data_IF_332902905224
#
_entry.id   IF_332902905224
#
_cell.length_a   1.000
_cell.length_b   1.000
_cell.length_c   1.000
_cell.angle_alpha   90.00
_cell.angle_beta   90.00
_cell.angle_gamma   90.00
#
_symmetry.space_group_name_H-M   'P 1'
#
loop_
_entity.id
_entity.type
_entity.pdbx_description
1 polymer ?
#
# COMPACT_ATOMS: atom_id res chain seq x y z
N UNK A 1 -24.85 15.91 -76.65
CA UNK A 1 -23.48 15.32 -76.20
C UNK A 1 -24.00 15.11 -74.54
N UNK A 2 -24.10 13.90 -74.61
CA UNK A 2 -24.23 13.17 -73.41
C UNK A 2 -23.30 12.04 -72.94
N UNK A 3 -22.61 12.36 -72.22
CA UNK A 3 -21.26 11.86 -71.53
C UNK A 3 -22.10 10.21 -70.53
N UNK A 4 -21.49 9.08 -70.99
CA UNK A 4 -21.38 8.00 -70.77
C UNK A 4 -20.85 8.29 -69.82
N UNK A 5 -21.69 6.88 -68.35
CA UNK A 5 -21.01 6.73 -67.03
C UNK A 5 -20.68 4.96 -67.28
N UNK A 6 -19.19 4.83 -67.00
CA UNK A 6 -18.95 3.05 -67.37
C UNK A 6 -19.96 2.29 -66.03
N UNK A 7 -20.64 1.30 -66.40
CA UNK A 7 -21.02 0.24 -65.69
C UNK A 7 -20.05 -0.65 -65.86
N UNK A 8 -19.68 -0.68 -64.06
CA UNK A 8 -18.87 -1.79 -63.30
C UNK A 8 -20.14 -3.14 -63.23
N UNK A 9 -19.58 -4.27 -64.04
CA UNK A 9 -19.81 -5.96 -64.08
C UNK A 9 -19.61 -6.42 -62.10
N UNK A 10 -21.02 -7.05 -62.03
CA UNK A 10 -21.26 -7.39 -60.84
C UNK A 10 -20.53 -8.95 -60.76
N UNK A 11 -20.00 -9.35 -61.38
CA UNK A 11 -19.29 -10.99 -61.76
C UNK A 11 -18.15 -10.75 -61.09
N UNK A 12 -17.30 -9.97 -60.66
CA UNK A 12 -16.02 -9.87 -59.90
C UNK A 12 -16.34 -10.42 -58.37
N UNK A 13 -17.52 -9.87 -58.18
CA UNK A 13 -17.69 -9.85 -56.88
C UNK A 13 -18.23 -10.82 -56.07
N UNK A 14 -18.85 -11.62 -56.68
CA UNK A 14 -19.50 -12.95 -56.16
C UNK A 14 -18.21 -13.83 -55.96
N UNK A 15 -17.27 -14.14 -57.26
CA UNK A 15 -15.97 -14.49 -56.97
C UNK A 15 -15.12 -14.41 -55.88
N UNK A 16 -15.09 -12.93 -55.49
CA UNK A 16 -14.66 -12.62 -54.48
C UNK A 16 -14.90 -12.50 -53.28
N UNK A 17 -15.97 -12.47 -53.04
CA UNK A 17 -16.89 -13.07 -51.88
C UNK A 17 -16.73 -14.58 -51.65
N UNK A 18 -16.96 -15.60 -52.64
CA UNK A 18 -17.00 -16.97 -52.10
C UNK A 18 -15.65 -17.30 -51.65
N UNK A 19 -14.30 -17.36 -52.33
CA UNK A 19 -12.90 -16.91 -52.04
C UNK A 19 -12.51 -16.24 -50.44
N UNK A 20 -13.17 -14.91 -50.33
CA UNK A 20 -13.39 -14.34 -48.94
C UNK A 20 -13.86 -15.73 -48.00
N UNK A 21 -15.20 -16.04 -48.03
CA UNK A 21 -15.68 -16.84 -47.36
C UNK A 21 -14.95 -18.47 -47.31
N UNK A 22 -14.08 -19.09 -48.29
CA UNK A 22 -13.41 -19.72 -48.13
C UNK A 22 -12.18 -19.91 -47.44
N UNK A 23 -10.99 -18.50 -47.36
CA UNK A 23 -10.33 -18.10 -46.49
C UNK A 23 -10.76 -17.96 -45.18
N UNK A 24 -12.01 -17.41 -44.95
CA UNK A 24 -12.11 -16.99 -43.16
C UNK A 24 -12.89 -18.65 -42.80
N UNK A 25 -13.38 -19.58 -43.77
CA UNK A 25 -13.42 -20.95 -43.22
C UNK A 25 -12.43 -22.21 -43.47
N UNK A 26 -11.54 -21.70 -44.22
CA UNK A 26 -10.29 -22.47 -43.92
C UNK A 26 -9.14 -21.99 -42.84
N UNK A 27 -9.49 -20.66 -42.77
CA UNK A 27 -7.98 -19.94 -41.74
C UNK A 27 -8.81 -19.74 -40.28
N UNK A 28 -9.73 -20.11 -40.47
CA UNK A 28 -10.61 -20.01 -38.46
C UNK A 28 -9.86 -21.07 -37.90
N UNK A 29 -10.22 -22.38 -38.46
CA UNK A 29 -9.30 -23.73 -37.66
C UNK A 29 -8.04 -23.28 -37.35
N UNK A 30 -7.39 -22.86 -38.32
CA UNK A 30 -5.59 -22.72 -38.09
C UNK A 30 -5.41 -21.45 -37.31
N UNK A 31 -6.32 -20.23 -37.15
CA UNK A 31 -6.00 -19.24 -36.71
C UNK A 31 -6.25 -19.82 -35.01
N UNK A 32 -7.45 -20.64 -34.95
CA UNK A 32 -7.61 -21.27 -33.26
C UNK A 32 -7.19 -22.40 -32.64
N UNK A 33 -6.53 -23.19 -33.46
CA UNK A 33 -5.24 -24.40 -33.36
C UNK A 33 -3.88 -23.43 -33.22
N UNK A 34 -3.41 -22.23 -33.87
CA UNK A 34 -2.52 -21.36 -33.56
C UNK A 34 -2.52 -20.95 -31.77
N UNK A 35 -4.02 -20.07 -31.84
CA UNK A 35 -3.91 -19.47 -30.25
C UNK A 35 -4.55 -20.71 -29.20
N UNK A 36 -4.77 -22.00 -29.64
CA UNK A 36 -4.45 -23.14 -28.67
C UNK A 36 -3.26 -23.58 -28.34
N UNK A 37 -2.31 -23.60 -29.64
CA UNK A 37 -1.22 -24.12 -29.41
C UNK A 37 -0.35 -22.63 -28.40
N UNK A 38 -0.66 -21.53 -28.49
CA UNK A 38 0.24 -19.95 -28.22
C UNK A 38 -0.22 -20.22 -26.42
N UNK A 39 -1.63 -20.40 -26.50
CA UNK A 39 -1.96 -20.76 -25.46
C UNK A 39 -1.64 -22.37 -24.11
N UNK A 40 -1.08 -23.16 -25.10
CA UNK A 40 -0.63 -24.54 -24.18
C UNK A 40 0.45 -24.14 -24.32
N UNK A 41 1.58 -23.57 -24.47
CA UNK A 41 2.98 -22.96 -24.67
C UNK A 41 2.75 -22.19 -23.41
N UNK A 42 2.67 -22.99 -22.11
CA UNK A 42 2.09 -21.86 -20.63
C UNK A 42 3.00 -20.52 -20.90
N UNK A 43 2.42 -19.89 -20.15
CA UNK A 43 3.18 -18.08 -19.86
C UNK A 43 4.28 -18.75 -19.28
N UNK A 44 5.69 -18.59 -19.61
CA UNK A 44 6.53 -18.70 -19.03
C UNK A 44 6.97 -17.61 -18.40
N UNK A 45 6.38 -16.62 -18.19
CA UNK A 45 6.19 -15.71 -16.81
C UNK A 45 4.89 -15.95 -16.08
N UNK A 46 4.73 -16.93 -16.02
CA UNK A 46 3.75 -17.05 -14.75
C UNK A 46 4.27 -17.38 -13.29
N UNK A 47 4.18 -16.05 -12.38
CA UNK A 47 4.99 -16.46 -10.90
C UNK A 47 4.71 -17.77 -10.54
N UNK A 48 5.22 -18.75 -10.15
CA UNK A 48 4.92 -19.61 -9.46
C UNK A 48 5.39 -19.40 -7.56
N UNK A 49 4.20 -18.84 -7.03
CA UNK A 49 4.64 -18.16 -5.53
C UNK A 49 4.35 -19.84 -5.06
N UNK A 50 5.95 -20.15 -4.87
CA UNK A 50 5.82 -21.19 -3.66
C UNK A 50 5.89 -20.77 -2.43
N UNK A 51 5.35 -20.62 -1.67
CA UNK A 51 5.17 -20.50 0.03
C UNK A 51 5.71 -21.45 0.46
N UNK A 52 6.90 -21.89 1.01
CA UNK A 52 7.83 -22.74 2.11
C UNK A 52 8.00 -21.82 3.32
N UNK A 53 6.33 -22.13 4.08
CA UNK A 53 6.70 -21.93 6.05
C UNK A 53 7.84 -23.15 5.86
N UNK A 54 9.07 -22.82 6.48
CA UNK A 54 9.80 -23.84 7.54
C UNK A 54 9.18 -24.03 8.31
N UNK A 55 9.20 -25.30 9.16
CA UNK A 55 8.58 -25.40 10.73
C UNK A 55 9.57 -24.35 11.61
N UNK A 56 8.34 -23.86 12.18
CA UNK A 56 8.90 -22.75 13.51
C UNK A 56 10.07 -23.28 14.25
N UNK A 57 11.67 -23.40 14.30
CA UNK A 57 12.19 -23.60 15.36
C UNK A 57 12.56 -22.52 16.32
N UNK A 58 11.99 -22.55 17.27
CA UNK A 58 12.22 -22.09 18.68
C UNK A 58 13.57 -21.87 18.93
N UNK A 59 14.10 -20.88 18.51
CA UNK A 59 15.89 -20.20 18.23
C UNK A 59 16.04 -19.85 19.56
N UNK A 60 15.24 -19.41 20.73
CA UNK A 60 15.61 -18.21 21.98
C UNK A 60 14.31 -18.32 22.69
N UNK A 61 13.79 -18.62 24.16
CA UNK A 61 13.29 -17.95 25.16
C UNK A 61 13.55 -16.57 25.21
N UNK A 62 12.43 -15.46 24.62
CA UNK A 62 12.66 -14.59 25.03
C UNK A 62 12.24 -14.17 26.77
N UNK A 63 13.40 -13.70 27.02
CA UNK A 63 13.17 -13.18 28.14
C UNK A 63 12.73 -11.68 28.42
N UNK A 64 11.90 -11.73 29.51
CA UNK A 64 10.69 -10.51 29.73
C UNK A 64 11.75 -9.55 30.22
N UNK A 65 12.37 -8.55 28.63
CA UNK A 65 13.28 -7.70 29.51
C UNK A 65 12.03 -6.46 29.19
N UNK A 66 11.23 -6.42 28.37
CA UNK A 66 10.35 -5.39 28.83
C UNK A 66 9.02 -5.68 29.00
N UNK A 67 8.43 -4.95 29.65
CA UNK A 67 6.80 -5.21 30.23
C UNK A 67 5.67 -3.56 29.69
N UNK A 68 4.67 -4.00 28.63
CA UNK A 68 4.10 -3.50 28.28
C UNK A 68 2.66 -3.15 29.55
N UNK A 69 3.45 -1.91 30.25
CA UNK A 69 2.48 -1.55 31.29
C UNK A 69 0.96 -1.36 30.95
N UNK A 70 1.06 -0.42 29.93
CA UNK A 70 -0.68 -0.09 29.59
C UNK A 70 -0.14 0.26 28.12
N UNK A 71 -1.51 0.57 26.97
CA UNK A 71 -1.80 0.83 25.93
C UNK A 71 -2.65 1.97 25.85
N UNK A 72 -2.19 3.10 25.01
CA UNK A 72 -2.73 4.19 24.29
C UNK A 72 -3.25 3.85 22.91
N UNK A 73 -4.95 3.39 22.94
CA UNK A 73 -5.37 3.37 21.51
C UNK A 73 -5.82 4.98 21.34
N UNK A 74 -5.39 5.51 19.72
CA UNK A 74 -5.50 6.66 19.77
C UNK A 74 -5.64 6.93 18.18
N UNK A 75 -6.13 8.43 17.68
CA UNK A 75 -6.97 8.49 16.27
C UNK A 75 -6.54 10.30 16.20
N UNK A 76 -5.63 10.39 15.72
CA UNK A 76 -5.48 11.78 15.05
C UNK A 76 -5.51 11.75 13.57
N UNK A 77 -5.98 13.64 12.97
CA UNK A 77 -6.14 13.69 11.97
C UNK A 77 -4.50 14.67 11.83
N UNK A 78 -4.13 14.52 10.98
CA UNK A 78 -2.69 15.39 10.40
C UNK A 78 -2.71 15.75 8.89
N UNK A 79 -2.43 17.17 8.99
CA UNK A 79 -2.43 17.34 7.09
C UNK A 79 -1.24 18.08 7.53
N UNK A 80 -0.92 17.98 6.35
CA UNK A 80 0.34 18.09 5.65
C UNK A 80 0.02 19.58 4.09
N UNK A 81 0.59 20.10 4.42
CA UNK A 81 1.01 21.21 3.30
C UNK A 81 1.97 21.33 2.31
N UNK A 82 2.07 20.93 1.08
CA UNK A 82 3.61 21.35 0.28
C UNK A 82 3.76 22.16 -0.22
N UNK A 83 3.82 23.83 -0.30
CA UNK A 83 4.35 24.71 -1.62
C UNK A 83 5.84 24.46 -2.13
N UNK A 84 5.32 24.86 -3.18
CA UNK A 84 6.50 25.27 -4.06
C UNK A 84 6.80 26.93 -4.03
N UNK A 85 8.03 27.04 -3.65
CA UNK A 85 8.39 28.49 -3.82
C UNK A 85 8.05 28.95 -5.40
N UNK A 86 8.10 30.03 -5.37
CA UNK A 86 7.54 31.03 -6.86
C UNK A 86 6.10 30.97 -7.49
N UNK A 87 6.03 29.36 -6.66
CA UNK A 87 4.52 28.92 -7.88
C UNK A 87 2.91 29.06 -7.35
N UNK A 88 2.24 29.79 -8.06
CA UNK A 88 1.22 30.11 -7.10
C UNK A 88 0.52 28.45 -6.66
N UNK A 89 -0.16 28.29 -5.65
CA UNK A 89 -0.96 27.09 -5.05
C UNK A 89 -2.05 26.00 -5.90
N UNK A 90 -2.57 27.40 -6.75
CA UNK A 90 -3.20 26.51 -7.78
C UNK A 90 -2.59 25.57 -8.94
N UNK A 91 -1.10 25.52 -8.65
CA UNK A 91 -0.33 25.08 -9.81
C UNK A 91 0.34 24.03 -9.48
N UNK A 92 1.02 24.19 -7.86
CA UNK A 92 1.80 23.33 -7.54
C UNK A 92 1.88 22.98 -6.06
N UNK A 93 0.61 23.48 -5.78
CA UNK A 93 0.20 23.17 -3.83
C UNK A 93 -0.39 21.53 -4.18
N UNK A 94 -0.15 21.20 -2.84
CA UNK A 94 -0.56 19.78 -2.31
C UNK A 94 -0.59 19.85 -0.73
N UNK A 95 -2.18 19.42 -0.51
CA UNK A 95 -2.89 19.78 0.65
C UNK A 95 -3.35 17.85 0.86
N UNK A 96 -2.70 17.22 1.94
CA UNK A 96 -3.10 16.00 2.44
C UNK A 96 -3.34 16.05 3.49
N UNK A 97 -5.04 15.37 3.82
CA UNK A 97 -5.07 15.37 5.15
C UNK A 97 -5.77 13.61 5.62
N UNK A 98 -4.65 13.58 6.61
CA UNK A 98 -4.48 11.86 6.60
C UNK A 98 -4.74 11.60 8.04
N UNK A 99 -5.71 10.35 7.98
CA UNK A 99 -6.62 10.07 9.69
C UNK A 99 -5.60 8.89 9.88
N UNK A 100 -4.56 9.48 11.31
CA UNK A 100 -3.86 8.74 11.86
C UNK A 100 -4.26 7.57 12.69
N UNK A 101 -4.31 6.57 12.57
CA UNK A 101 -5.21 5.65 14.13
C UNK A 101 -4.20 4.70 14.11
N UNK A 102 -3.70 4.28 15.67
CA UNK A 102 -2.49 3.43 15.75
C UNK A 102 -2.43 3.65 17.54
N UNK A 103 -1.30 2.83 17.72
CA UNK A 103 -1.65 2.28 19.51
C UNK A 103 0.16 2.92 19.73
N UNK A 104 0.12 3.14 21.28
CA UNK A 104 1.45 3.80 21.93
C UNK A 104 1.30 2.82 23.24
N UNK A 105 2.56 2.25 23.24
CA UNK A 105 2.32 1.33 24.78
C UNK A 105 3.47 2.24 25.63
N UNK A 106 3.12 1.78 26.63
CA UNK A 106 3.98 2.46 28.19
C UNK A 106 4.78 1.01 28.51
N UNK A 107 5.94 1.37 28.69
CA UNK A 107 6.78 0.04 28.19
C UNK A 107 7.86 0.55 29.85
N UNK A 108 7.76 -0.49 30.44
CA UNK A 108 8.70 -0.65 31.86
C UNK A 108 10.00 -1.70 31.23
N UNK A 109 11.58 -1.36 31.39
CA UNK A 109 12.39 -2.59 31.54
C UNK A 109 12.64 -2.76 32.51
N UNK A 110 12.64 -3.91 32.57
CA UNK A 110 13.14 -5.04 33.87
C UNK A 110 13.92 -5.05 33.94
N UNK A 111 15.08 -4.98 32.96
CA UNK A 111 16.49 -4.78 33.29
C UNK A 111 17.10 -4.07 34.66
N UNK A 112 16.13 -2.85 34.50
CA UNK A 112 16.61 -2.11 35.76
C UNK A 112 15.68 -2.28 37.04
N UNK A 113 14.55 -3.40 37.11
CA UNK A 113 14.03 -3.85 38.34
C UNK A 113 15.27 -4.62 39.24
N UNK A 114 14.92 -3.89 40.60
CA UNK A 114 15.38 -4.14 41.88
C UNK A 114 14.62 -5.18 42.41
N UNK A 115 15.49 -6.33 43.34
CA UNK A 115 14.20 -7.38 43.89
C UNK A 115 15.07 -7.34 45.18
N UNK A 116 13.87 -7.27 46.30
CA UNK A 116 14.32 -7.48 47.80
C UNK A 116 13.90 -8.52 48.78
N UNK A 117 14.44 -9.23 48.88
CA UNK A 117 13.46 -10.57 49.94
C UNK A 117 14.11 -9.49 51.16
N UNK A 118 12.35 -10.10 51.99
CA UNK A 118 11.79 -9.83 53.11
C UNK A 118 12.14 -10.69 54.22
N UNK A 119 12.66 -10.35 55.09
CA UNK A 119 12.41 -11.37 56.59
C UNK A 119 11.71 -12.19 56.97
N UNK A 120 10.00 -11.96 56.52
CA UNK A 120 8.77 -12.79 56.56
C UNK A 120 8.98 -13.72 55.22
N UNK A 121 9.97 -13.29 54.23
CA UNK A 121 9.72 -14.49 53.21
C UNK A 121 9.41 -13.99 52.18
N UNK A 122 9.11 -12.77 51.87
CA UNK A 122 8.06 -11.80 50.81
C UNK A 122 9.48 -11.35 49.95
N UNK A 123 8.94 -10.77 48.59
CA UNK A 123 10.06 -10.70 47.99
C UNK A 123 9.58 -9.04 47.07
N UNK A 124 9.63 -8.36 47.31
CA UNK A 124 9.67 -6.49 46.97
C UNK A 124 10.19 -6.47 45.59
N UNK A 125 9.29 -6.18 44.49
CA UNK A 125 9.85 -5.94 43.28
C UNK A 125 9.88 -4.40 43.16
N UNK A 126 10.75 -3.35 43.00
CA UNK A 126 10.53 -2.30 42.82
C UNK A 126 11.01 -2.37 40.94
N UNK A 127 9.90 -1.22 40.54
CA UNK A 127 10.03 -1.13 38.86
C UNK A 127 10.86 -0.05 38.78
N UNK A 128 11.58 -0.16 37.29
CA UNK A 128 11.60 1.74 36.88
C UNK A 128 10.51 2.21 36.37
N UNK A 129 10.60 3.38 36.54
CA UNK A 129 9.33 4.41 35.75
C UNK A 129 9.26 3.76 34.07
N UNK A 130 8.17 3.84 33.67
CA UNK A 130 7.75 3.34 32.55
C UNK A 130 7.99 4.79 31.36
N UNK A 131 8.62 3.97 30.04
CA UNK A 131 8.61 5.09 28.94
C UNK A 131 7.71 4.89 27.82
N UNK A 132 7.42 6.03 26.52
CA UNK A 132 6.85 5.28 25.67
C UNK A 132 7.79 4.72 24.49
N UNK A 133 6.47 3.64 24.22
CA UNK A 133 7.31 3.00 23.31
C UNK A 133 7.16 3.64 22.08
N UNK A 134 7.59 3.04 20.87
CA UNK A 134 7.47 3.43 19.46
C UNK A 134 6.22 3.11 19.09
N UNK A 135 5.37 4.73 18.28
CA UNK A 135 3.64 4.21 17.88
C UNK A 135 3.78 3.07 16.78
N UNK A 136 2.90 2.77 16.90
CA UNK A 136 2.32 1.42 15.71
C UNK A 136 1.00 1.66 15.03
N UNK A 137 1.36 2.27 13.84
CA UNK A 137 0.50 2.76 13.11
C UNK A 137 -0.52 0.99 12.71
N UNK A 138 -1.70 1.71 12.25
CA UNK A 138 -3.10 0.62 12.00
C UNK A 138 -3.08 1.10 10.77
N UNK A 139 -2.13 0.38 9.75
CA UNK A 139 -2.21 0.85 8.59
C UNK A 139 -4.10 0.32 7.56
N UNK A 140 -4.62 -0.61 8.46
CA UNK A 140 -6.17 -0.64 7.63
C UNK A 140 -6.64 0.09 8.13
N UNK A 141 -6.99 0.88 9.26
CA UNK A 141 -7.95 1.81 9.98
C UNK A 141 -7.23 3.29 9.45
N UNK A 142 -5.79 3.47 8.96
CA UNK A 142 -5.50 4.65 8.52
C UNK A 142 -5.87 4.87 7.14
N UNK A 143 -6.61 5.97 7.18
CA UNK A 143 -6.44 6.24 5.57
C UNK A 143 -6.61 8.02 5.15
N UNK A 144 -6.20 8.27 3.68
CA UNK A 144 -6.27 9.36 3.40
C UNK A 144 -7.50 10.12 2.98
N UNK A 145 -8.19 10.86 4.21
CA UNK A 145 -9.38 11.53 3.85
C UNK A 145 -9.79 12.17 2.98
N UNK A 146 -8.61 13.44 2.52
CA UNK A 146 -8.70 14.00 1.55
C UNK A 146 -7.29 14.73 0.79
N UNK A 147 -6.84 14.40 -0.02
CA UNK A 147 -5.48 14.84 -1.13
C UNK A 147 -6.35 15.44 -2.38
N UNK A 148 -6.05 16.91 -1.61
CA UNK A 148 -5.72 18.03 -2.94
C UNK A 148 -4.62 18.15 -3.85
N UNK A 149 -4.24 17.89 -5.15
CA UNK A 149 -3.20 17.65 -6.14
C UNK A 149 -3.51 19.18 -6.87
N UNK A 150 -2.88 20.30 -6.99
CA UNK A 150 -2.06 21.15 -7.88
C UNK A 150 -2.31 20.20 -9.40
N UNK A 151 -2.38 21.48 -10.62
CA UNK A 151 -2.75 21.38 -12.09
C UNK A 151 -1.56 20.56 -12.65
N UNK A 152 -0.42 21.11 -12.19
CA UNK A 152 0.83 20.20 -12.81
C UNK A 152 1.19 18.79 -12.50
N UNK A 153 0.83 18.73 -11.11
CA UNK A 153 0.99 17.29 -10.94
C UNK A 153 0.05 15.89 -11.22
N UNK A 154 -1.22 16.50 -11.63
CA UNK A 154 -1.93 15.87 -12.11
C UNK A 154 -1.53 15.20 -13.86
N UNK A 155 -0.39 15.87 -14.40
CA UNK A 155 0.42 15.82 -15.69
C UNK A 155 1.38 15.01 -15.26
N UNK A 156 1.96 15.18 -14.47
CA UNK A 156 3.04 14.36 -14.13
C UNK A 156 2.65 12.56 -13.35
N UNK A 157 1.87 12.47 -13.17
CA UNK A 157 0.82 11.52 -12.55
C UNK A 157 0.78 10.80 -14.17
N UNK A 158 0.28 11.02 -14.91
CA UNK A 158 -0.08 10.62 -15.88
C UNK A 158 1.76 9.82 -16.84
N UNK A 159 2.36 10.43 -16.36
CA UNK A 159 3.75 9.82 -16.79
C UNK A 159 4.25 8.79 -16.02
N UNK A 160 3.41 8.89 -14.56
CA UNK A 160 3.75 7.88 -13.70
C UNK A 160 4.77 7.74 -12.47
N UNK A 161 5.39 9.19 -12.32
CA UNK A 161 5.71 9.52 -11.17
C UNK A 161 4.85 9.65 -10.00
N UNK A 162 4.62 8.28 -9.03
CA UNK A 162 3.78 8.52 -7.65
C UNK A 162 4.25 9.25 -6.90
N UNK A 163 3.71 10.02 -6.08
CA UNK A 163 4.27 10.93 -5.19
C UNK A 163 4.93 9.73 -3.47
N UNK A 164 6.13 10.79 -2.72
CA UNK A 164 6.43 10.33 -1.65
C UNK A 164 5.45 10.42 -0.32
N UNK A 165 4.57 9.43 -0.19
CA UNK A 165 3.67 9.63 1.00
C UNK A 165 4.74 9.22 2.86
N UNK A 166 6.16 9.08 2.37
CA UNK A 166 6.84 8.83 3.89
C UNK A 166 6.79 9.89 4.53
N UNK A 167 6.84 11.26 4.60
CA UNK A 167 6.64 12.63 5.27
C UNK A 167 5.32 12.30 6.03
N UNK A 168 4.62 11.57 5.07
CA UNK A 168 3.14 12.01 6.04
C UNK A 168 3.34 10.88 7.27
N UNK A 169 3.46 10.04 6.85
CA UNK A 169 3.51 8.61 7.94
C UNK A 169 4.50 9.27 9.22
N UNK A 170 5.23 9.85 8.77
CA UNK A 170 6.47 10.03 10.08
C UNK A 170 6.16 11.13 11.04
N UNK A 171 5.09 12.06 10.22
CA UNK A 171 4.46 13.27 11.26
C UNK A 171 3.03 12.74 11.79
N UNK A 172 2.35 11.52 11.09
CA UNK A 172 1.45 11.06 12.05
C UNK A 172 1.85 10.15 13.12
N UNK A 173 2.69 9.22 12.97
CA UNK A 173 3.87 8.87 13.88
C UNK A 173 4.23 9.48 15.25
N UNK A 174 4.32 10.59 14.86
CA UNK A 174 5.18 11.98 16.02
C UNK A 174 3.72 12.62 16.69
N UNK A 175 2.94 12.58 15.77
CA UNK A 175 1.59 13.27 16.44
C UNK A 175 0.49 12.06 17.56
N UNK A 176 1.09 10.53 17.67
CA UNK A 176 0.12 9.77 17.96
C UNK A 176 1.12 9.67 19.04
N UNK A 177 2.83 9.74 19.04
CA UNK A 177 3.21 10.07 20.04
C UNK A 177 3.23 11.31 21.09
N UNK A 178 2.93 12.49 20.27
CA UNK A 178 2.99 13.58 21.04
C UNK A 178 1.55 13.32 21.72
N UNK A 179 -0.06 12.73 21.36
CA UNK A 179 -0.94 12.56 21.98
C UNK A 179 -1.37 11.76 22.92
N UNK A 180 -0.05 10.24 22.87
CA UNK A 180 0.06 9.77 23.86
C UNK A 180 0.23 10.45 25.21
N UNK A 181 2.10 11.24 24.92
CA UNK A 181 2.25 12.03 26.56
C UNK A 181 1.30 12.81 26.99
N UNK A 182 0.22 13.09 26.43
CA UNK A 182 -0.95 13.98 26.90
C UNK A 182 -2.19 13.10 27.54
N UNK A 183 -1.88 11.30 27.29
CA UNK A 183 -2.43 10.71 28.00
C UNK A 183 -2.60 9.88 29.82
N UNK A 184 -3.46 9.45 30.19
CA UNK A 184 -2.45 8.60 31.69
C UNK A 184 -2.28 7.72 31.53
N UNK A 185 -1.85 7.43 30.03
CA UNK A 185 -0.31 6.04 29.70
C UNK A 185 0.74 6.24 30.55
N UNK A 186 1.61 6.69 31.21
CA UNK A 186 2.54 6.92 31.98
C UNK A 186 2.23 7.01 33.56
N UNK A 187 0.61 7.14 33.62
CA UNK A 187 0.08 7.52 35.27
C UNK A 187 0.03 6.31 36.03
#
# INVERSE_FOLDING_TARGET
MLRERPRRSPIRTGFALGVAVLLVVAGFPLARGMADFLGSVGNPFRTEHTERAEPAVLTALADLEELHAATADLQVVVEIEDDTRYLPDFVSGRQTTFLAVGTVDAIVDLSGATVEEQPDGSVLVTLPAPRLGPPNLDSERSEVLDRDRGALQRFTDAVGEPGDDAPLYALAEDELLRAAAGTAVLD
#
